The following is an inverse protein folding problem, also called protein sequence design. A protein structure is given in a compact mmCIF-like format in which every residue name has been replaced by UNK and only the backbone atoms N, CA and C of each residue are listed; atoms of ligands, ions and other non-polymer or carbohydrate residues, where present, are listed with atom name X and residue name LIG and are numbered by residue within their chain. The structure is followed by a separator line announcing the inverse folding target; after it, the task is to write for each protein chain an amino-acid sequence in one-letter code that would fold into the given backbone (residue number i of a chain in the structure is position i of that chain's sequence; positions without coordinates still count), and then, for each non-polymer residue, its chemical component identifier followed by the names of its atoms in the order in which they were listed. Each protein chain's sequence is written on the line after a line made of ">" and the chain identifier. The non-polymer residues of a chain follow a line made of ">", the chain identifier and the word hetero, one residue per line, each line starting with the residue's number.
data_IF_514442579188
#
_entry.id   IF_514442579188
#
_cell.length_a   1.000
_cell.length_b   1.000
_cell.length_c   1.000
_cell.angle_alpha   90.00
_cell.angle_beta   90.00
_cell.angle_gamma   90.00
#
_symmetry.space_group_name_H-M   'P 1'
#
loop_
_entity.id
_entity.type
_entity.pdbx_description
1 polymer ?
#
# COMPACT_ATOMS: atom_id res chain seq x y z
N UNK A 1 4.62 26.93 -0.06
CA UNK A 1 2.70 27.40 0.22
C UNK A 1 2.06 26.48 0.25
N UNK A 2 1.29 26.17 1.17
CA UNK A 2 0.42 25.24 1.85
C UNK A 2 -0.76 25.08 0.25
N UNK A 3 -1.34 25.75 0.06
CA UNK A 3 -2.08 25.74 -0.82
C UNK A 3 -1.33 25.38 -2.43
N UNK A 4 -0.54 25.80 -3.00
CA UNK A 4 0.28 24.67 -4.09
C UNK A 4 0.39 23.47 -3.47
N UNK A 5 0.00 22.88 -2.39
CA UNK A 5 -0.15 21.00 -2.04
C UNK A 5 -1.16 20.74 -2.38
N UNK A 6 -2.55 21.29 -1.57
CA UNK A 6 -3.57 20.69 -1.14
C UNK A 6 -4.33 20.51 -2.65
N UNK A 7 -4.41 21.59 -3.32
CA UNK A 7 -4.89 20.88 -4.55
C UNK A 7 -4.81 20.26 -5.46
N UNK A 8 -3.27 20.62 -6.03
CA UNK A 8 -2.59 18.60 -6.69
C UNK A 8 -2.78 17.77 -5.97
N UNK A 9 -2.51 18.11 -4.60
CA UNK A 9 -2.72 16.46 -3.67
C UNK A 9 -4.26 16.04 -4.38
N UNK A 10 -5.57 16.90 -3.72
CA UNK A 10 -6.91 16.23 -3.73
C UNK A 10 -6.70 15.61 -5.62
N UNK A 11 -6.49 16.33 -6.45
CA UNK A 11 -6.69 15.95 -7.71
C UNK A 11 -6.18 14.82 -8.32
N UNK A 12 -5.07 14.53 -7.70
CA UNK A 12 -4.51 13.09 -8.05
C UNK A 12 -4.62 12.10 -7.42
N UNK A 13 -5.34 12.47 -6.15
CA UNK A 13 -5.92 11.27 -4.90
C UNK A 13 -7.35 11.29 -5.12
N UNK A 14 -8.35 12.00 -6.11
CA UNK A 14 -9.21 11.84 -5.94
C UNK A 14 -10.05 10.67 -6.26
N UNK A 15 -9.52 9.59 -6.19
CA UNK A 15 -9.78 7.95 -6.46
C UNK A 15 -9.20 7.11 -5.33
N UNK A 16 -8.53 7.83 -4.99
CA UNK A 16 -8.35 7.20 -3.20
C UNK A 16 -9.37 8.48 -1.92
N UNK A 17 -10.10 8.85 -2.39
CA UNK A 17 -10.80 9.79 -1.17
C UNK A 17 -11.54 8.38 -0.31
N UNK A 18 -11.11 8.51 0.96
CA UNK A 18 -11.43 7.88 2.35
C UNK A 18 -10.54 6.66 2.68
N UNK A 19 -9.28 6.55 1.69
CA UNK A 19 -8.20 6.03 2.22
C UNK A 19 -7.47 6.65 2.51
N UNK A 20 -6.20 5.95 3.23
CA UNK A 20 -4.94 6.38 3.53
C UNK A 20 -3.99 6.54 2.23
N UNK A 21 -3.31 7.91 2.11
CA UNK A 21 -2.47 8.12 0.89
C UNK A 21 -0.98 8.23 1.31
N UNK A 22 0.27 7.28 0.94
CA UNK A 22 1.43 7.58 1.31
C UNK A 22 2.19 8.95 0.14
N UNK A 23 2.57 9.73 0.87
CA UNK A 23 3.11 11.03 0.04
C UNK A 23 4.96 11.19 0.69
N UNK A 24 5.58 10.96 -0.50
CA UNK A 24 6.78 11.34 -0.47
C UNK A 24 6.95 12.79 -0.69
N UNK A 25 7.42 13.56 0.12
CA UNK A 25 8.05 15.37 0.23
C UNK A 25 9.36 15.39 0.16
N UNK A 26 9.92 16.39 -0.87
CA UNK A 26 11.23 16.37 -0.88
C UNK A 26 11.23 17.76 -0.78
N UNK A 27 11.68 18.95 0.04
CA UNK A 27 11.72 20.10 0.38
C UNK A 27 13.18 20.52 0.02
N UNK A 28 13.32 21.83 -0.84
CA UNK A 28 14.71 22.41 -1.18
C UNK A 28 15.26 23.78 -0.17
N UNK A 29 16.19 23.89 -0.27
CA UNK A 29 17.28 25.37 0.55
C UNK A 29 15.94 26.46 0.23
N UNK A 30 15.61 26.46 -1.64
CA UNK A 30 14.92 27.95 -1.85
C UNK A 30 13.43 27.59 -1.51
N UNK A 31 13.24 26.81 -0.09
CA UNK A 31 11.43 26.75 0.22
C UNK A 31 10.31 25.98 -0.99
N UNK A 32 11.04 25.52 -1.81
CA UNK A 32 10.08 24.84 -3.13
C UNK A 32 10.39 23.69 -2.77
N UNK A 33 9.63 22.73 -2.93
CA UNK A 33 9.20 21.61 -2.45
C UNK A 33 8.98 20.43 -4.03
N UNK A 34 8.90 19.60 -4.10
CA UNK A 34 8.76 18.46 -5.35
C UNK A 34 8.07 17.33 -4.25
N UNK A 35 6.70 16.30 -4.52
CA UNK A 35 6.27 15.54 -3.81
C UNK A 35 5.20 14.36 -5.04
N UNK A 36 5.55 13.55 -4.53
CA UNK A 36 4.67 12.50 -5.44
C UNK A 36 4.03 11.26 -4.45
N UNK A 37 2.75 11.06 -4.75
CA UNK A 37 1.51 10.09 -4.32
C UNK A 37 2.07 8.82 -4.64
N UNK A 38 2.56 7.87 -3.59
CA UNK A 38 2.54 6.36 -3.75
C UNK A 38 1.32 5.79 -3.53
N UNK A 39 0.28 6.41 -3.26
CA UNK A 39 -1.46 6.17 -3.24
C UNK A 39 -1.44 4.95 -2.36
N UNK A 40 -2.42 4.09 -1.81
CA UNK A 40 -2.69 3.00 -0.93
C UNK A 40 -1.22 2.22 0.07
N UNK A 41 -1.52 2.23 0.96
CA UNK A 41 -0.11 1.28 1.56
C UNK A 41 -0.52 -0.07 1.35
N UNK A 42 0.23 -0.85 1.64
CA UNK A 42 -0.18 -2.61 0.69
C UNK A 42 -0.47 -3.04 2.04
N UNK A 43 -0.39 -2.65 3.42
CA UNK A 43 -1.23 -2.97 4.14
C UNK A 43 -2.85 -2.80 4.18
N UNK A 44 -2.92 -1.55 3.95
CA UNK A 44 -4.23 -1.02 4.05
C UNK A 44 -4.94 -2.15 2.87
N UNK A 45 -4.83 -2.42 1.10
CA UNK A 45 -4.95 -2.82 0.47
C UNK A 45 -5.60 -4.34 0.73
N UNK A 46 -4.15 -5.00 1.64
CA UNK A 46 -4.69 -6.44 2.32
C UNK A 46 -5.78 -6.37 2.79
N UNK A 47 -5.97 -5.38 3.97
CA UNK A 47 -7.10 -5.31 4.88
C UNK A 47 -8.78 -5.32 4.26
N UNK A 48 -8.37 -4.22 3.20
CA UNK A 48 -9.32 -3.86 2.00
C UNK A 48 -10.18 -5.20 1.63
N UNK A 49 -8.92 -6.01 0.80
CA UNK A 49 -9.51 -7.43 -0.34
C UNK A 49 -9.60 -8.49 1.12
N UNK A 50 -9.87 -8.27 2.09
CA UNK A 50 -9.66 -9.54 3.06
C UNK A 50 -11.08 -9.00 3.52
N UNK A 51 -11.29 -7.96 3.83
CA UNK A 51 -12.71 -6.87 5.07
C UNK A 51 -12.48 -7.05 5.96
N UNK A 52 -10.68 -7.19 6.50
CA UNK A 52 -10.88 -6.79 8.13
C UNK A 52 -10.11 -5.39 8.37
N UNK A 53 -10.43 -4.82 9.27
CA UNK A 53 -10.00 -3.51 10.01
C UNK A 53 -8.75 -3.73 10.50
N UNK A 54 -8.54 -4.61 11.27
CA UNK A 54 -6.78 -4.47 11.59
C UNK A 54 -6.07 -5.53 11.53
N UNK A 55 -5.05 -5.44 11.22
CA UNK A 55 -3.76 -6.97 11.39
C UNK A 55 -4.02 -7.39 13.07
N UNK A 56 -3.22 -8.64 12.86
CA UNK A 56 -2.74 -9.18 14.38
C UNK A 56 -2.16 -8.47 15.53
N UNK A 57 -2.66 -8.59 16.73
CA UNK A 57 -1.60 -8.21 17.81
C UNK A 57 -0.37 -9.31 18.11
N UNK A 58 -0.27 -10.26 17.11
CA UNK A 58 0.49 -11.62 17.35
C UNK A 58 0.53 -12.59 16.32
N UNK A 59 0.97 -12.22 15.30
CA UNK A 59 0.85 -12.16 13.91
C UNK A 59 1.87 -13.74 13.50
N UNK A 60 2.13 -14.14 14.50
CA UNK A 60 2.83 -15.66 14.49
C UNK A 60 1.86 -16.49 15.04
N UNK A 61 0.80 -16.09 16.15
CA UNK A 61 0.21 -16.96 16.94
C UNK A 61 -0.81 -17.12 16.33
N UNK A 62 -1.42 -16.07 16.17
CA UNK A 62 -3.39 -15.54 15.55
C UNK A 62 -3.63 -14.92 14.39
N UNK A 63 -4.10 -15.67 13.29
CA UNK A 63 -4.41 -15.51 12.55
C UNK A 63 -5.72 -14.78 12.20
N UNK A 64 -5.61 -13.53 11.20
CA UNK A 64 -6.78 -12.64 11.71
C UNK A 64 -7.45 -12.47 10.11
N UNK A 65 -7.04 -13.41 9.39
CA UNK A 65 -7.59 -13.54 8.28
C UNK A 65 -6.81 -14.32 7.16
N UNK A 66 -7.35 -14.72 5.88
CA UNK A 66 -6.93 -15.29 4.57
C UNK A 66 -7.14 -14.29 3.21
N UNK A 67 -5.51 -14.71 2.41
CA UNK A 67 -5.84 -13.75 1.34
C UNK A 67 -5.42 -14.98 0.18
N UNK A 68 -5.92 -14.70 -1.33
CA UNK A 68 -5.74 -15.57 -1.86
C UNK A 68 -4.41 -15.28 -2.91
N UNK A 69 -3.95 -15.92 -3.35
CA UNK A 69 -2.67 -15.89 -4.39
C UNK A 69 -3.23 -14.83 -5.78
N UNK A 70 -4.37 -15.01 -5.93
CA UNK A 70 -4.75 -13.82 -7.38
C UNK A 70 -5.65 -12.52 -6.44
N UNK A 71 -5.35 -12.67 -5.54
CA UNK A 71 -6.05 -11.57 -4.82
C UNK A 71 -4.15 -10.70 -4.52
N UNK A 72 -3.22 -11.17 -4.32
CA UNK A 72 -1.68 -10.78 -3.93
C UNK A 72 -1.36 -10.28 -5.08
N UNK A 73 -1.71 -10.78 -6.42
CA UNK A 73 -1.01 -10.40 -8.10
C UNK A 73 -1.99 -9.09 -8.25
N UNK A 74 -2.95 -9.11 -7.74
CA UNK A 74 -3.64 -7.74 -8.19
C UNK A 74 -3.14 -6.51 -7.41
N UNK A 75 -2.83 -6.50 -6.28
CA UNK A 75 -1.96 -5.72 -5.38
C UNK A 75 -0.68 -5.22 -6.03
N UNK A 76 0.23 -6.57 -6.29
CA UNK A 76 1.32 -6.46 -6.93
C UNK A 76 0.80 -5.55 -8.34
N UNK A 77 0.58 -5.84 -8.58
CA UNK A 77 -0.04 -5.20 -10.70
C UNK A 77 0.17 -3.64 -10.02
N UNK A 78 -1.31 -3.68 -9.15
CA UNK A 78 -1.28 -1.92 -9.20
C UNK A 78 -0.31 -1.50 -8.10
N UNK A 79 0.88 -2.37 -7.76
CA UNK A 79 1.76 -1.08 -7.20
C UNK A 79 3.33 -1.59 -7.72
N UNK A 80 3.21 -2.03 -8.67
CA UNK A 80 4.57 -2.80 -10.01
C UNK A 80 5.54 -1.44 -9.89
N UNK A 81 5.16 -0.02 -10.39
CA UNK A 81 6.18 0.68 -10.09
C UNK A 81 6.72 1.79 -8.76
N UNK A 82 6.15 0.71 -7.96
CA UNK A 82 7.12 0.75 -6.38
C UNK A 82 7.82 -0.39 -6.03
N UNK A 83 7.22 -1.35 -6.64
CA UNK A 83 8.27 -2.44 -6.10
C UNK A 83 9.64 -2.71 -6.92
N UNK A 84 10.75 -3.25 -6.27
CA UNK A 84 11.69 -3.08 -7.03
C UNK A 84 11.90 -4.66 -7.65
N UNK A 85 10.64 -5.50 -7.89
CA UNK A 85 10.76 -6.80 -7.81
C UNK A 85 11.06 -6.97 -9.54
N UNK A 86 11.71 -8.33 -9.65
CA UNK A 86 12.32 -8.71 -11.16
C UNK A 86 10.92 -9.26 -12.17
N UNK A 87 10.02 -9.65 -11.41
CA UNK A 87 9.05 -10.60 -12.11
C UNK A 87 8.17 -10.52 -11.19
N UNK A 88 6.92 -10.64 -11.39
CA UNK A 88 5.33 -10.12 -10.78
C UNK A 88 5.57 -11.83 -9.78
N UNK A 89 6.67 -13.11 -9.72
CA UNK A 89 6.06 -13.61 -8.90
C UNK A 89 7.26 -13.35 -7.49
N UNK A 90 8.13 -12.69 -7.57
CA UNK A 90 8.75 -11.80 -7.25
C UNK A 90 8.32 -10.81 -6.36
N UNK A 91 7.58 -10.00 -7.02
CA UNK A 91 6.13 -8.92 -6.72
C UNK A 91 5.40 -9.50 -5.73
N UNK A 92 4.82 -10.84 -5.75
CA UNK A 92 3.63 -11.70 -5.05
C UNK A 92 4.16 -11.69 -3.54
N UNK A 93 5.86 -12.61 -3.81
CA UNK A 93 6.45 -12.76 -2.40
C UNK A 93 6.34 -11.42 -1.60
N UNK A 94 7.04 -10.52 -2.52
CA UNK A 94 7.16 -9.21 -1.21
C UNK A 94 5.87 -8.50 -0.61
N UNK A 95 4.67 -8.83 -1.37
CA UNK A 95 3.35 -8.16 -0.94
C UNK A 95 2.86 -9.53 0.16
N UNK A 96 2.90 -10.97 -0.17
CA UNK A 96 3.01 -11.87 0.75
C UNK A 96 3.55 -11.57 2.27
N UNK A 97 4.81 -11.53 1.97
CA UNK A 97 5.53 -10.98 3.16
C UNK A 97 4.80 -10.21 4.30
N UNK A 98 4.23 -9.23 3.63
CA UNK A 98 3.23 -7.92 4.11
C UNK A 98 1.92 -8.72 4.94
N UNK A 99 1.50 -9.78 4.29
CA UNK A 99 0.19 -10.07 4.58
C UNK A 99 0.52 -11.01 6.03
N UNK A 100 1.72 -12.06 5.89
CA UNK A 100 2.09 -12.95 7.02
C UNK A 100 2.25 -11.67 8.35
N UNK A 101 3.03 -10.39 7.95
CA UNK A 101 3.64 -10.18 9.00
C UNK A 101 2.17 -9.34 9.62
N UNK A 102 1.22 -8.92 9.56
CA UNK A 102 0.18 -8.60 9.78
C UNK A 102 -0.97 -10.14 10.50
N UNK A 103 -0.20 -11.12 10.57
CA UNK A 103 -1.19 -12.25 10.62
C UNK A 103 -2.22 -12.69 9.84
N UNK A 104 -2.37 -12.10 8.51
CA UNK A 104 -3.39 -13.17 7.48
C UNK A 104 -2.29 -14.10 6.36
N UNK A 105 -3.37 -15.41 6.46
CA UNK A 105 -2.46 -16.46 6.10
C UNK A 105 -2.66 -16.25 4.29
N UNK A 106 -1.81 -16.98 3.83
CA UNK A 106 -1.75 -17.00 2.29
C UNK A 106 -2.23 -17.92 1.72
N UNK A 107 -2.94 -18.47 1.00
CA UNK A 107 -3.72 -19.73 0.53
C UNK A 107 -3.74 -19.62 -0.97
N UNK A 108 -3.64 -20.52 -1.45
CA UNK A 108 -3.80 -20.73 -2.73
C UNK A 108 -5.48 -20.46 -3.42
#
# INVERSE_FOLDING_TARGET
>A
NMMDFINPFNEATKKDMGKDVIVHIQVYEDRTFTWKSLGQPVDDMIREKIGIKKGSGKPHAEKVGKITRAQLEEIAEAKKDQLNAIDLNGAVKVIAGTARSMGVEVVD
#
